data_IF_769093365237
#
_entry.id   IF_769093365237
#
_cell.length_a   1.000
_cell.length_b   1.000
_cell.length_c   1.000
_cell.angle_alpha   90.00
_cell.angle_beta   90.00
_cell.angle_gamma   90.00
#
_symmetry.space_group_name_H-M   'P 1'
#
loop_
_entity.id
_entity.type
_entity.pdbx_description
1 polymer ?
#
# COMPACT_ATOMS: atom_id res chain seq x y z
N UNK A 1 -42.06 -0.70 -10.71
CA UNK A 1 -40.88 -0.35 -11.53
C UNK A 1 -40.43 1.22 -11.36
N UNK A 2 -39.37 1.79 -10.84
CA UNK A 2 -38.81 2.36 -10.19
C UNK A 2 -37.46 2.39 -9.70
N UNK A 3 -36.41 2.35 -10.64
CA UNK A 3 -35.00 2.18 -10.16
C UNK A 3 -34.39 3.48 -9.92
N UNK A 4 -33.74 3.70 -8.58
CA UNK A 4 -34.00 4.47 -7.79
C UNK A 4 -32.62 4.75 -8.16
N UNK A 5 -32.18 6.47 -8.71
CA UNK A 5 -30.81 6.89 -9.06
C UNK A 5 -30.32 7.22 -8.67
N UNK A 6 -30.33 6.47 -7.23
CA UNK A 6 -29.33 6.63 -6.57
C UNK A 6 -27.67 6.14 -6.76
N UNK A 7 -27.20 5.06 -7.73
CA UNK A 7 -25.89 4.22 -7.52
C UNK A 7 -25.00 5.17 -8.48
N UNK A 8 -24.81 6.30 -8.56
CA UNK A 8 -23.83 6.63 -9.22
C UNK A 8 -22.69 8.33 -8.67
N UNK A 9 -23.08 7.97 -6.94
CA UNK A 9 -22.37 8.76 -6.25
C UNK A 9 -21.71 8.11 -4.92
N UNK A 10 -20.80 7.72 -5.12
CA UNK A 10 -19.11 8.76 -5.30
C UNK A 10 -18.17 7.81 -5.14
N UNK A 11 -17.91 7.14 -6.52
CA UNK A 11 -16.98 6.18 -7.03
C UNK A 11 -15.21 7.10 -6.81
N UNK A 12 -15.32 7.97 -5.84
CA UNK A 12 -13.59 9.13 -6.16
C UNK A 12 -13.00 8.60 -4.65
N UNK A 13 -12.72 7.81 -4.04
CA UNK A 13 -12.49 8.18 -2.74
C UNK A 13 -11.13 7.12 -3.21
N UNK A 14 -9.98 7.90 -3.11
CA UNK A 14 -8.52 7.74 -3.22
C UNK A 14 -8.01 6.81 -1.86
N UNK A 15 -7.77 5.54 -1.57
CA UNK A 15 -7.27 5.04 -0.35
C UNK A 15 -6.09 5.64 0.15
N UNK A 16 -6.06 6.05 1.41
CA UNK A 16 -4.64 6.47 2.07
C UNK A 16 -4.41 4.72 2.83
N UNK A 17 -5.00 4.21 2.47
CA UNK A 17 -4.74 2.59 3.83
C UNK A 17 -3.75 2.01 3.86
N UNK A 18 -2.91 1.47 2.82
CA UNK A 18 -1.77 1.03 3.43
C UNK A 18 -0.30 2.19 3.52
N UNK A 19 -0.32 2.91 2.83
CA UNK A 19 0.30 4.31 2.99
C UNK A 19 0.58 4.91 4.20
N UNK A 20 -0.89 5.04 5.07
CA UNK A 20 -1.01 5.73 6.48
C UNK A 20 -0.58 3.87 7.96
N UNK A 21 -0.09 2.63 7.29
CA UNK A 21 0.37 1.92 8.01
C UNK A 21 1.33 1.89 8.20
N UNK A 22 2.60 2.40 7.32
CA UNK A 22 3.60 3.06 7.28
C UNK A 22 4.11 3.92 7.70
N UNK A 23 3.12 5.20 7.36
CA UNK A 23 3.07 6.51 7.97
C UNK A 23 2.84 6.56 9.49
N UNK A 24 1.89 5.63 10.40
CA UNK A 24 1.73 5.78 11.86
C UNK A 24 2.89 5.02 12.57
N UNK A 25 3.63 3.94 11.75
CA UNK A 25 5.17 3.14 12.29
C UNK A 25 5.94 3.97 11.98
N UNK A 26 6.40 5.03 11.19
CA UNK A 26 7.25 6.11 10.88
C UNK A 26 7.19 7.51 11.67
N UNK A 27 6.08 7.89 12.33
CA UNK A 27 5.45 8.53 12.94
C UNK A 27 5.67 8.08 14.31
N UNK A 28 5.79 7.10 14.67
CA UNK A 28 6.15 6.46 16.34
C UNK A 28 7.65 6.24 16.49
N UNK A 29 8.17 6.28 15.55
CA UNK A 29 9.34 6.09 15.63
C UNK A 29 10.63 7.70 15.85
N UNK A 30 10.00 8.89 15.32
CA UNK A 30 10.20 9.84 14.71
C UNK A 30 9.92 10.97 16.53
N UNK A 31 10.91 11.76 17.03
CA UNK A 31 10.03 13.33 17.94
C UNK A 31 8.92 13.49 17.30
N UNK A 32 8.03 14.23 18.72
CA UNK A 32 6.58 14.74 18.76
C UNK A 32 7.00 15.74 17.94
N UNK A 33 5.57 16.50 17.17
CA UNK A 33 6.02 17.60 16.16
C UNK A 33 6.95 17.00 15.10
N UNK A 34 7.41 16.32 14.37
CA UNK A 34 8.02 16.33 13.12
C UNK A 34 6.98 16.19 12.03
N UNK A 35 7.35 16.95 10.65
CA UNK A 35 5.81 17.12 9.54
C UNK A 35 6.79 15.55 9.33
N UNK A 36 5.75 14.85 8.80
CA UNK A 36 5.70 13.61 7.85
C UNK A 36 5.21 13.29 6.48
N UNK A 37 5.04 14.37 5.52
CA UNK A 37 4.19 14.21 4.69
C UNK A 37 4.50 13.12 3.02
N UNK A 38 3.77 12.79 2.68
CA UNK A 38 4.00 12.43 1.23
C UNK A 38 4.89 13.10 0.59
N UNK A 39 5.80 12.10 -0.05
CA UNK A 39 6.87 12.56 -1.17
C UNK A 39 5.94 12.73 -2.96
N UNK A 40 4.92 13.97 -2.86
CA UNK A 40 4.74 13.80 -4.16
C UNK A 40 5.22 13.74 -5.59
N UNK A 41 7.06 13.91 -5.53
CA UNK A 41 7.81 13.50 -6.19
C UNK A 41 8.11 11.86 -6.09
N UNK A 42 7.48 11.44 -5.42
CA UNK A 42 7.51 9.75 -5.43
C UNK A 42 8.83 9.04 -5.82
N UNK A 43 10.14 9.83 -4.75
CA UNK A 43 11.25 9.21 -4.64
C UNK A 43 11.47 8.58 -3.36
N UNK A 44 10.39 8.60 -2.58
CA UNK A 44 10.53 7.83 -1.38
C UNK A 44 8.64 7.96 -0.83
N UNK A 45 8.41 7.16 -0.08
CA UNK A 45 7.25 6.98 0.94
C UNK A 45 6.72 8.50 1.31
N UNK A 46 7.63 8.74 1.88
CA UNK A 46 7.65 10.06 2.75
C UNK A 46 9.04 11.14 2.86
N UNK A 47 8.43 11.95 2.73
CA UNK A 47 9.32 13.14 3.42
C UNK A 47 9.16 13.85 5.09
N UNK A 48 10.04 14.08 5.42
CA UNK A 48 10.42 14.82 6.93
C UNK A 48 11.07 16.09 6.87
N UNK A 49 11.11 16.77 7.62
CA UNK A 49 11.93 18.14 7.98
C UNK A 49 12.57 17.75 9.35
N UNK A 50 12.32 16.49 10.17
CA UNK A 50 13.22 16.46 11.12
C UNK A 50 14.45 16.67 11.40
N UNK A 51 15.77 16.75 10.17
CA UNK A 51 16.92 17.58 9.95
C UNK A 51 16.77 18.29 10.64
N UNK A 52 16.23 19.46 10.18
CA UNK A 52 16.47 20.83 10.35
C UNK A 52 15.68 21.42 12.09
N UNK A 53 14.12 20.78 12.55
CA UNK A 53 13.73 20.73 13.72
C UNK A 53 13.76 20.28 14.79
N UNK A 54 14.81 19.27 14.47
CA UNK A 54 15.72 18.44 15.83
C UNK A 54 17.07 17.94 15.45
N UNK A 55 18.39 19.35 15.57
CA UNK A 55 19.57 18.55 15.76
C UNK A 55 19.86 17.45 16.24
N UNK A 56 19.69 17.37 17.52
CA UNK A 56 20.09 16.44 18.38
C UNK A 56 19.07 15.12 17.84
N UNK A 57 18.20 14.53 17.21
CA UNK A 57 17.66 13.14 16.35
C UNK A 57 18.25 13.15 15.48
N UNK A 58 18.88 11.94 15.53
CA UNK A 58 19.60 10.74 14.56
C UNK A 58 18.36 9.75 13.77
N UNK A 59 19.12 9.80 12.54
CA UNK A 59 17.44 8.96 11.74
C UNK A 59 17.83 7.19 12.47
N UNK A 60 18.68 6.57 13.16
CA UNK A 60 18.82 5.74 14.07
C UNK A 60 17.49 5.08 14.52
N UNK A 61 16.80 5.71 15.17
CA UNK A 61 15.44 4.88 15.30
C UNK A 61 14.83 4.59 14.38
N UNK A 62 14.83 4.97 12.97
CA UNK A 62 13.92 5.10 11.94
C UNK A 62 14.53 3.70 10.97
N UNK A 63 15.86 3.91 11.05
CA UNK A 63 16.39 2.87 10.11
C UNK A 63 16.51 1.17 11.19
N UNK A 64 16.23 1.24 11.99
CA UNK A 64 16.26 0.33 13.47
C UNK A 64 14.49 -0.32 13.25
N UNK A 65 14.09 0.58 12.66
CA UNK A 65 12.37 0.76 12.63
C UNK A 65 12.30 0.12 11.46
N UNK A 66 13.21 -0.19 10.35
CA UNK A 66 13.05 -0.91 9.49
C UNK A 66 12.81 -0.02 7.79
N UNK A 67 12.99 1.13 7.58
CA UNK A 67 13.04 2.37 6.95
C UNK A 67 14.38 2.73 6.48
N UNK A 68 14.47 2.76 5.22
CA UNK A 68 15.94 4.07 4.72
C UNK A 68 15.66 5.17 4.59
N UNK A 69 16.52 5.80 5.00
CA UNK A 69 16.45 7.13 5.66
C UNK A 69 17.53 7.63 4.76
N UNK A 70 17.17 8.89 3.98
CA UNK A 70 18.35 9.28 3.15
C UNK A 70 18.05 11.12 3.50
N UNK A 71 18.62 11.55 4.23
CA UNK A 71 19.38 12.91 4.64
C UNK A 71 19.80 13.91 3.36
N UNK A 72 19.07 14.45 3.25
CA UNK A 72 18.96 15.89 2.43
C UNK A 72 19.15 17.46 3.69
N UNK A 73 19.98 17.47 2.71
CA UNK A 73 20.40 19.03 4.13
C UNK A 73 19.54 19.93 4.66
N UNK A 74 18.41 19.47 4.08
CA UNK A 74 17.01 20.44 4.78
C UNK A 74 16.13 19.57 5.51
N UNK A 75 16.24 17.95 4.55
CA UNK A 75 15.13 17.38 4.91
C UNK A 75 15.47 15.60 4.82
N UNK A 76 14.42 15.02 5.23
CA UNK A 76 14.76 13.30 4.92
C UNK A 76 13.77 12.61 4.00
N UNK A 77 14.15 11.78 3.61
CA UNK A 77 13.53 10.98 2.64
C UNK A 77 13.46 9.80 3.27
N UNK A 78 12.11 9.06 3.23
CA UNK A 78 12.00 7.67 3.91
C UNK A 78 10.97 6.54 3.21
N UNK A 79 11.75 5.74 3.21
CA UNK A 79 10.96 4.42 2.52
C UNK A 79 11.08 3.27 3.68
N UNK A 80 9.94 2.47 3.44
CA UNK A 80 10.12 1.16 4.12
C UNK A 80 10.76 0.26 3.54
N UNK A 81 12.14 -0.49 4.32
CA UNK A 81 12.94 -1.53 3.78
C UNK A 81 11.87 -2.40 3.16
N UNK A 82 12.54 -3.44 2.03
CA UNK A 82 12.04 -4.74 1.76
C UNK A 82 11.73 -5.64 3.08
N UNK A 83 12.43 -5.99 4.11
CA UNK A 83 11.85 -7.21 4.92
C UNK A 83 10.89 -5.87 5.55
N UNK A 84 10.54 -4.95 6.04
CA UNK A 84 9.33 -3.98 6.43
C UNK A 84 8.16 -4.39 5.66
N UNK A 85 8.36 -4.26 4.25
CA UNK A 85 7.19 -4.35 3.13
C UNK A 85 7.09 -5.81 3.68
N UNK A 86 7.87 -7.25 3.45
CA UNK A 86 7.65 -8.63 3.21
C UNK A 86 7.18 -8.87 4.55
N UNK A 87 7.24 -8.42 5.62
CA UNK A 87 6.70 -8.52 7.09
C UNK A 87 4.95 -8.05 6.67
N UNK A 88 5.04 -6.80 6.39
CA UNK A 88 3.59 -6.53 5.95
C UNK A 88 2.88 -7.39 5.23
N UNK A 89 3.31 -7.67 3.81
CA UNK A 89 2.73 -8.64 3.33
C UNK A 89 2.34 -9.95 3.29
N UNK A 90 3.12 -10.52 4.71
CA UNK A 90 3.22 -11.99 5.10
C UNK A 90 1.79 -11.70 6.12
N UNK A 91 1.66 -10.67 6.69
CA UNK A 91 0.71 -10.31 8.03
C UNK A 91 -0.47 -10.50 7.05
N UNK A 92 -0.33 -9.80 6.01
CA UNK A 92 -1.34 -10.08 4.96
C UNK A 92 -1.95 -11.22 4.58
N UNK A 93 -1.08 -12.11 4.36
CA UNK A 93 -1.47 -13.57 3.40
C UNK A 93 -2.22 -14.52 4.58
N UNK A 94 -2.30 -14.16 5.74
CA UNK A 94 -2.84 -14.70 6.95
C UNK A 94 -4.77 -14.42 6.89
N UNK A 95 -4.63 -13.16 6.35
CA UNK A 95 -6.26 -12.79 6.12
C UNK A 95 -7.11 -13.50 5.35
N UNK A 96 -8.43 -14.02 6.06
CA UNK A 96 -8.91 -15.09 5.01
C UNK A 96 -9.73 -13.48 3.93
N UNK A 97 -10.13 -14.46 2.61
CA UNK A 97 -11.26 -13.77 1.86
C UNK A 97 -12.41 -13.43 2.42
N UNK A 98 -12.77 -12.36 2.80
CA UNK A 98 -14.47 -11.89 2.49
C UNK A 98 -15.26 -12.87 1.65
N UNK A 99 -16.67 -13.08 1.89
CA UNK A 99 -17.28 -13.65 1.10
C UNK A 99 -17.64 -12.68 -0.26
N UNK A 100 -17.73 -13.43 -1.20
CA UNK A 100 -18.12 -12.59 -2.82
C UNK A 100 -19.00 -12.06 -2.89
N UNK A 101 -19.66 -11.12 -3.24
CA UNK A 101 -21.01 -10.60 -3.62
C UNK A 101 -20.86 -10.17 -5.02
N UNK A 102 -21.92 -9.61 -6.02
CA UNK A 102 -22.06 -8.70 -6.69
C UNK A 102 -21.23 -7.55 -6.81
N UNK A 103 -21.18 -6.91 -6.00
CA UNK A 103 -19.92 -5.66 -5.05
C UNK A 103 -18.60 -5.74 -5.45
N UNK A 104 -18.43 -7.00 -4.78
CA UNK A 104 -16.57 -7.21 -4.84
C UNK A 104 -16.34 -8.49 -5.17
N UNK A 105 -17.12 -9.43 -6.28
CA UNK A 105 -16.96 -10.26 -6.81
C UNK A 105 -15.27 -10.32 -7.84
N UNK A 106 -15.01 -8.91 -8.24
CA UNK A 106 -14.14 -8.76 -9.10
C UNK A 106 -12.94 -8.75 -7.80
N UNK A 107 -13.04 -7.58 -7.42
CA UNK A 107 -11.89 -8.35 -5.95
C UNK A 107 -11.07 -9.55 -5.75
N UNK A 108 -12.76 -9.77 -5.21
CA UNK A 108 -12.27 -11.35 -4.24
C UNK A 108 -11.48 -12.30 -5.29
N UNK A 109 -12.48 -12.32 -6.59
CA UNK A 109 -11.35 -13.17 -7.34
C UNK A 109 -10.27 -13.06 -7.90
N UNK A 110 -9.87 -11.45 -7.89
CA UNK A 110 -8.31 -11.49 -8.55
C UNK A 110 -7.43 -11.73 -7.40
N UNK A 111 -7.78 -11.05 -6.35
CA UNK A 111 -6.70 -11.63 -4.76
C UNK A 111 -6.49 -13.12 -4.99
N UNK A 112 -7.97 -14.05 -4.68
CA UNK A 112 -7.44 -15.30 -5.18
C UNK A 112 -7.18 -15.95 -6.18
N UNK A 113 -7.07 -15.44 -6.88
CA UNK A 113 -6.33 -15.84 -8.13
C UNK A 113 -4.46 -15.37 -8.23
N UNK A 114 -4.34 -14.23 -7.49
CA UNK A 114 -3.24 -14.02 -7.21
C UNK A 114 -2.43 -14.78 -6.22
N UNK A 115 -3.34 -15.40 -5.18
CA UNK A 115 -3.10 -15.97 -3.90
C UNK A 115 -2.51 -17.58 -4.04
N UNK A 116 -3.43 -18.03 -5.63
CA UNK A 116 -2.96 -19.43 -5.92
C UNK A 116 -1.66 -19.64 -6.46
N UNK A 117 -1.42 -18.39 -7.26
CA UNK A 117 0.25 -18.26 -7.86
C UNK A 117 1.24 -17.15 -6.89
N UNK A 118 1.32 -17.65 -5.62
CA UNK A 118 1.96 -17.15 -4.86
C UNK A 118 3.67 -17.23 -5.86
N UNK A 119 4.32 -16.46 -5.64
CA UNK A 119 5.76 -16.23 -6.02
C UNK A 119 6.86 -16.14 -5.12
N UNK A 120 8.07 -16.00 -5.15
CA UNK A 120 8.82 -15.64 -4.28
C UNK A 120 8.86 -14.03 -4.51
N UNK A 121 8.25 -13.01 -3.34
CA UNK A 121 8.93 -11.60 -3.17
C UNK A 121 10.20 -12.06 -2.29
N UNK A 122 11.00 -10.52 -3.76
CA UNK A 122 12.41 -10.63 -4.43
C UNK A 122 12.49 -9.28 -4.09
N UNK A 123 14.13 -8.84 -3.52
CA UNK A 123 14.25 -7.52 -2.56
C UNK A 123 13.83 -6.28 -4.28
N UNK A 124 14.36 -7.03 -5.23
CA UNK A 124 14.27 -5.88 -6.41
C UNK A 124 12.49 -5.81 -6.85
N UNK A 125 11.69 -6.85 -6.12
CA UNK A 125 10.10 -6.68 -6.59
C UNK A 125 9.89 -4.97 -5.49
N UNK A 126 10.50 -4.60 -4.69
CA UNK A 126 9.85 -4.03 -3.22
C UNK A 126 9.67 -2.38 -4.32
N UNK A 127 10.54 -1.79 -5.05
CA UNK A 127 9.89 -0.72 -6.07
C UNK A 127 8.61 -0.62 -6.55
N UNK A 128 8.30 -1.71 -7.34
CA UNK A 128 6.99 -1.91 -7.60
C UNK A 128 5.72 -2.26 -6.26
N UNK A 129 6.15 -2.86 -5.20
CA UNK A 129 5.13 -2.76 -4.31
C UNK A 129 4.95 -1.18 -3.81
N UNK A 130 6.06 -0.12 -3.84
CA UNK A 130 6.29 1.04 -3.46
C UNK A 130 5.17 1.91 -4.85
N UNK A 131 5.51 1.31 -5.61
CA UNK A 131 4.23 1.92 -6.66
C UNK A 131 3.25 1.49 -6.83
N UNK A 132 2.65 -0.06 -6.19
CA UNK A 132 1.04 -0.42 -6.22
C UNK A 132 0.40 0.75 -4.73
N UNK A 133 1.36 1.06 -3.85
CA UNK A 133 1.12 1.76 -2.89
C UNK A 133 0.61 3.05 -3.25
N UNK A 134 1.53 3.52 -3.76
CA UNK A 134 0.95 4.98 -4.66
C UNK A 134 -0.07 4.95 -5.53
N UNK A 135 -0.47 3.63 -6.32
CA UNK A 135 -1.52 3.74 -7.16
C UNK A 135 -2.98 3.62 -6.49
N UNK A 136 -2.36 2.32 -5.20
CA UNK A 136 -3.93 2.89 -4.49
C UNK A 136 -4.19 4.18 -3.99
N UNK A 137 -3.41 4.33 -3.77
CA UNK A 137 -3.52 5.99 -3.02
C UNK A 137 -4.65 6.70 -4.10
N UNK A 138 -4.01 7.02 -5.20
CA UNK A 138 -5.06 7.75 -5.99
C UNK A 138 -6.12 7.12 -7.08
N UNK A 139 -5.98 5.99 -7.33
CA UNK A 139 -6.82 5.08 -8.17
C UNK A 139 -8.08 4.24 -7.55
N UNK A 140 -9.39 4.28 -7.66
CA UNK A 140 -9.99 3.75 -7.21
C UNK A 140 -9.88 1.79 -7.09
N UNK A 141 -10.19 1.46 -6.24
CA UNK A 141 -9.96 0.03 -6.53
C UNK A 141 -9.97 -1.43 -7.01
N UNK A 142 -11.31 -0.70 -8.00
CA UNK A 142 -11.57 -1.74 -9.18
C UNK A 142 -10.79 -1.25 -10.51
N UNK A 143 -10.44 0.05 -10.71
CA UNK A 143 -8.76 0.42 -11.33
C UNK A 143 -7.45 -0.55 -11.17
N UNK A 144 -7.22 -0.76 -9.98
CA UNK A 144 -6.12 -1.16 -9.41
C UNK A 144 -5.86 -2.71 -9.38
N UNK A 145 -7.11 -3.31 -9.99
CA UNK A 145 -7.63 -4.88 -9.56
C UNK A 145 -7.63 -4.62 -11.27
N UNK A 146 -8.09 -3.86 -12.20
CA UNK A 146 -7.79 -4.16 -13.55
C UNK A 146 -6.24 -4.47 -13.90
N UNK A 147 -5.46 -3.20 -12.76
CA UNK A 147 -4.11 -3.40 -13.43
C UNK A 147 -3.43 -4.61 -13.31
N UNK A 148 -3.72 -5.22 -12.04
CA UNK A 148 -2.91 -6.51 -11.52
C UNK A 148 -3.55 -7.21 -12.03
N UNK A 149 -4.47 -7.67 -12.38
CA UNK A 149 -5.23 -8.84 -14.02
C UNK A 149 -4.34 -8.82 -14.96
N UNK A 150 -4.45 -7.56 -15.73
CA UNK A 150 -3.16 -7.15 -16.59
C UNK A 150 -1.42 -7.28 -16.43
N UNK A 151 -1.22 -7.13 -15.16
CA UNK A 151 0.33 -7.29 -14.91
C UNK A 151 0.37 -9.16 -14.60
N UNK A 152 -0.95 -9.61 -13.85
CA UNK A 152 -1.18 -11.18 -13.89
C UNK A 152 -0.63 -12.33 -15.24
N UNK A 153 -1.63 -11.36 -16.49
CA UNK A 153 -1.65 -11.80 -17.86
C UNK A 153 -0.47 -12.09 -18.19
N UNK A 154 0.43 -10.73 -18.49
CA UNK A 154 2.11 -10.57 -18.67
C UNK A 154 2.59 -11.56 -18.22
N UNK A 155 2.59 -11.66 -16.68
CA UNK A 155 3.40 -12.56 -16.20
C UNK A 155 3.05 -13.94 -16.36
N UNK A 156 1.76 -14.50 -16.64
CA UNK A 156 1.88 -15.84 -16.83
C UNK A 156 2.07 -16.11 -18.27
N UNK A 157 2.29 -15.33 -19.20
CA UNK A 157 2.34 -15.44 -20.68
C UNK A 157 4.01 -15.48 -20.99
N UNK A 158 5.11 -14.56 -19.54
CA UNK A 158 6.01 -14.51 -20.24
C UNK A 158 6.84 -15.44 -18.80
N UNK A 159 6.19 -16.44 -18.26
CA UNK A 159 6.47 -17.22 -17.32
C UNK A 159 7.55 -16.33 -16.39
N UNK A 160 7.01 -15.10 -15.74
CA UNK A 160 7.41 -14.76 -14.87
C UNK A 160 6.64 -14.79 -13.70
N UNK A 161 7.27 -14.58 -11.83
CA UNK A 161 6.35 -14.46 -10.93
C UNK A 161 5.30 -13.41 -11.21
N UNK A 162 4.16 -13.85 -10.83
CA UNK A 162 2.96 -12.85 -10.51
C UNK A 162 2.99 -12.04 -9.41
N UNK A 163 2.44 -10.36 -9.21
CA UNK A 163 2.18 -9.84 -8.91
C UNK A 163 1.63 -9.80 -7.42
N UNK A 164 1.63 -11.11 -6.98
CA UNK A 164 1.05 -11.49 -5.69
C UNK A 164 0.47 -10.72 -4.89
N UNK A 165 1.98 -9.67 -4.21
CA UNK A 165 1.82 -8.95 -3.10
C UNK A 165 1.36 -7.76 -3.55
N UNK A 166 0.86 -7.33 -4.69
CA UNK A 166 -0.42 -6.35 -4.82
C UNK A 166 -1.54 -6.82 -4.76
N UNK A 167 -1.82 -7.91 -4.91
CA UNK A 167 -3.21 -8.53 -4.39
C UNK A 167 -3.37 -8.47 -2.83
N UNK A 168 -2.58 -8.70 -2.39
CA UNK A 168 -2.35 -8.55 -0.76
C UNK A 168 -2.48 -7.40 -0.20
N UNK A 169 -1.99 -6.18 -0.96
CA UNK A 169 -2.52 -4.78 -0.48
C UNK A 169 -3.47 -4.34 -0.87
N UNK A 170 -4.08 -5.07 -1.76
CA UNK A 170 -5.42 -4.91 -2.38
C UNK A 170 -6.30 -5.39 -1.65
N UNK A 171 -6.18 -6.56 -1.23
CA UNK A 171 -7.17 -7.38 0.04
C UNK A 171 -6.89 -5.96 1.44
N UNK A 172 -5.60 -6.00 1.85
CA UNK A 172 -5.84 -4.91 3.03
C UNK A 172 -6.56 -3.81 3.32
N UNK A 173 -6.27 -3.20 1.96
CA UNK A 173 -7.09 -2.29 1.32
C UNK A 173 -8.97 -2.56 1.30
N UNK A 174 -9.48 -3.12 0.50
CA UNK A 174 -10.48 -3.83 0.62
C UNK A 174 -11.35 -4.12 2.01
N UNK A 175 -10.42 -5.02 2.69
CA UNK A 175 -10.91 -5.40 4.21
C UNK A 175 -10.85 -3.78 5.10
N UNK A 176 -9.73 -3.08 5.17
CA UNK A 176 -10.49 -1.87 5.93
C UNK A 176 -11.12 -0.97 5.80
N UNK A 177 -11.51 -0.55 4.30
CA UNK A 177 -12.77 0.10 3.69
C UNK A 177 -13.86 -0.58 4.34
N UNK A 178 -14.26 -1.80 4.30
CA UNK A 178 -15.83 -2.51 4.68
C UNK A 178 -15.41 -2.48 6.38
N UNK A 179 -14.52 -2.23 6.98
CA UNK A 179 -14.81 -2.01 8.59
C UNK A 179 -14.77 -0.47 8.75
N UNK A 180 -14.60 0.51 7.91
CA UNK A 180 -14.18 2.10 7.99
C UNK A 180 -15.91 2.01 7.33
N UNK A 181 -16.82 1.83 6.38
CA UNK A 181 -18.14 1.81 6.13
C UNK A 181 -18.92 1.52 7.08
N UNK A 182 -18.88 0.44 7.86
CA UNK A 182 -19.87 -0.37 8.96
C UNK A 182 -19.68 0.32 10.31
N UNK A 183 -19.15 1.50 10.60
CA UNK A 183 -18.68 2.18 11.40
C UNK A 183 -19.36 3.66 11.21
N UNK A 184 -19.91 3.97 9.96
CA UNK A 184 -20.70 5.28 9.82
C UNK A 184 -22.18 5.04 9.93
#
# INVERSE_FOLDING_TARGET
>A
MLRSINSILSFRQTLKVPIDYFKTKALSLMPSKCLLKRDRRRRALFFSDFPIRFLDYSAVPLIEGGFSVDIMDSYALITPTYETIKVFIDGISDIPLPPADEDNIYIISCVNMLRRHKGTFLPEHAHKIIEQIHMQEIMPLNNVCRTLMNDMAVALRRKTPVPFAGGELLLYSYIKRMKEEKTC
#
